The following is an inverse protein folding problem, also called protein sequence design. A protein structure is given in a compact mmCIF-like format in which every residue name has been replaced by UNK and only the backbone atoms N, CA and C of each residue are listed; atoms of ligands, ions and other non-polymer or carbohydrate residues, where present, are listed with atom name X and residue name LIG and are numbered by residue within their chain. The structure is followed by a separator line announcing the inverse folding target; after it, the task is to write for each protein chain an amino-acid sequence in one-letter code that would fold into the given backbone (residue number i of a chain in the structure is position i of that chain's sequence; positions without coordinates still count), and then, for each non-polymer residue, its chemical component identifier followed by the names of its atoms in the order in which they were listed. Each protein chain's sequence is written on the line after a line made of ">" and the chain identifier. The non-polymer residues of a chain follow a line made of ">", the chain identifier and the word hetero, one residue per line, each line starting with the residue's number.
data_IF_577919657021
#
_entry.id   IF_577919657021
#
_cell.length_a   1.000
_cell.length_b   1.000
_cell.length_c   1.000
_cell.angle_alpha   90.00
_cell.angle_beta   90.00
_cell.angle_gamma   90.00
#
_symmetry.space_group_name_H-M   'P 1'
#
loop_
_entity.id
_entity.type
_entity.pdbx_description
1 polymer ?
#
# COMPACT_ATOMS: atom_id res chain seq x y z
N UNK A 1 69.74 11.41 4.10
CA UNK A 1 67.73 12.05 5.46
C UNK A 1 67.04 12.42 3.93
N UNK A 2 67.51 13.06 3.23
CA UNK A 2 65.81 13.83 2.43
C UNK A 2 65.17 12.59 1.46
N UNK A 3 66.22 11.77 1.17
CA UNK A 3 65.92 10.29 0.23
C UNK A 3 64.81 9.53 0.96
N UNK A 4 65.19 9.44 2.24
CA UNK A 4 63.93 8.75 3.57
C UNK A 4 62.73 9.69 3.71
N UNK A 5 62.77 10.99 3.79
CA UNK A 5 61.93 11.66 3.78
C UNK A 5 61.03 11.92 2.36
N UNK A 6 61.50 11.77 1.74
CA UNK A 6 60.94 11.50 0.27
C UNK A 6 59.84 10.09 0.22
N UNK A 7 60.51 8.94 0.54
CA UNK A 7 59.79 7.74 0.28
C UNK A 7 59.01 7.35 1.65
N UNK A 8 58.82 8.20 3.01
CA UNK A 8 57.96 8.07 3.23
C UNK A 8 56.73 9.15 3.35
N UNK A 9 57.41 10.29 2.66
CA UNK A 9 56.20 11.35 1.95
C UNK A 9 54.94 10.52 0.83
N UNK A 10 56.29 9.41 -0.29
CA UNK A 10 55.27 8.80 -0.97
C UNK A 10 54.67 7.59 -0.38
N UNK A 11 54.67 7.12 0.92
CA UNK A 11 54.04 6.20 1.29
C UNK A 11 52.55 6.62 1.84
N UNK A 12 52.90 7.65 2.51
CA UNK A 12 51.75 8.41 2.82
C UNK A 12 50.97 8.39 1.97
N UNK A 13 51.19 9.47 0.73
CA UNK A 13 50.37 9.87 -0.02
C UNK A 13 49.68 8.54 -0.94
N UNK A 14 50.07 7.30 -0.86
CA UNK A 14 49.44 6.29 -1.23
C UNK A 14 48.62 5.66 0.22
N UNK A 15 49.12 5.69 0.76
CA UNK A 15 48.05 5.10 1.54
C UNK A 15 46.58 5.96 1.75
N UNK A 16 46.84 7.27 1.70
CA UNK A 16 45.57 8.22 1.40
C UNK A 16 44.91 8.23 0.45
N UNK A 17 45.36 7.78 -0.90
CA UNK A 17 44.74 7.43 -1.81
C UNK A 17 43.82 5.89 -1.64
N UNK A 18 44.53 5.25 -1.25
CA UNK A 18 43.88 3.82 -1.31
C UNK A 18 42.66 3.96 0.26
N UNK A 19 42.75 5.18 1.02
CA UNK A 19 41.94 4.97 2.00
C UNK A 19 40.73 5.98 1.10
N UNK A 20 40.95 6.79 0.51
CA UNK A 20 39.80 7.55 -0.06
C UNK A 20 39.19 6.72 -1.61
N UNK A 21 39.64 6.01 -1.95
CA UNK A 21 39.28 4.97 -3.13
C UNK A 21 38.45 3.97 -1.91
N UNK A 22 38.30 3.55 -0.87
CA UNK A 22 37.54 2.42 -0.05
C UNK A 22 36.69 3.36 0.15
N UNK A 23 36.68 4.50 0.68
CA UNK A 23 35.96 5.47 0.97
C UNK A 23 34.85 5.56 0.05
N UNK A 24 34.92 5.77 -1.14
CA UNK A 24 34.58 6.34 -2.41
C UNK A 24 32.98 4.40 -2.42
N UNK A 25 34.32 3.66 -2.46
CA UNK A 25 33.44 2.45 -2.88
C UNK A 25 32.11 2.64 -1.57
N UNK A 26 32.57 2.23 -0.13
CA UNK A 26 31.46 2.42 0.80
C UNK A 26 30.79 3.18 0.97
N UNK A 27 30.59 4.47 0.40
CA UNK A 27 29.80 5.31 0.36
C UNK A 27 28.57 5.00 -1.27
N UNK A 28 29.18 4.22 -2.32
CA UNK A 28 28.53 3.96 -3.62
C UNK A 28 27.84 2.45 -2.99
N UNK A 29 27.77 1.52 -1.75
CA UNK A 29 27.72 0.25 -1.50
C UNK A 29 26.30 0.76 -0.56
N UNK A 30 26.41 1.70 0.50
CA UNK A 30 25.18 2.60 1.05
C UNK A 30 24.61 3.32 0.04
N UNK A 31 24.86 4.00 -1.03
CA UNK A 31 23.46 4.60 -1.93
C UNK A 31 22.95 3.34 -2.51
N UNK A 32 23.55 2.26 -3.01
CA UNK A 32 22.74 1.49 -3.83
C UNK A 32 21.67 0.64 -2.32
N UNK A 33 22.51 0.40 -1.37
CA UNK A 33 21.11 -0.15 -0.15
C UNK A 33 20.25 0.70 0.18
N UNK A 34 20.37 2.10 0.10
CA UNK A 34 19.36 3.13 0.48
C UNK A 34 18.50 3.07 -0.41
N UNK A 35 19.00 2.89 -2.01
CA UNK A 35 17.99 2.98 -3.06
C UNK A 35 17.28 1.46 -3.33
N UNK A 36 17.96 0.84 -2.79
CA UNK A 36 17.10 -0.40 -2.82
C UNK A 36 15.84 -0.67 -1.66
N UNK A 37 16.22 -0.11 -0.80
CA UNK A 37 15.45 0.03 0.73
C UNK A 37 13.69 1.15 0.37
N UNK A 38 14.06 2.36 -0.90
CA UNK A 38 13.39 3.14 -0.85
C UNK A 38 12.68 2.63 -2.05
N UNK A 39 12.84 1.72 -3.13
CA UNK A 39 12.45 1.02 -4.06
C UNK A 39 11.35 -0.20 -3.46
N UNK A 40 11.95 -0.49 -2.66
CA UNK A 40 11.39 -1.80 -1.69
C UNK A 40 10.04 -1.12 -0.90
N UNK A 41 10.19 -0.49 -0.65
CA UNK A 41 8.96 -0.10 0.60
C UNK A 41 8.02 0.76 -0.72
N UNK A 42 8.17 1.24 -1.81
CA UNK A 42 7.25 1.74 -2.80
C UNK A 42 6.58 0.85 -3.19
N UNK A 43 7.39 -0.79 -3.55
CA UNK A 43 6.66 -1.90 -4.03
C UNK A 43 5.85 -2.29 -2.79
N UNK A 44 6.07 -2.45 -1.36
CA UNK A 44 5.68 -3.32 -0.57
C UNK A 44 4.32 -2.29 -0.47
N UNK A 45 4.48 -0.94 -0.38
CA UNK A 45 2.90 0.22 0.32
C UNK A 45 2.47 -0.49 -1.09
N UNK A 46 2.24 -0.91 -2.75
CA UNK A 46 1.72 -1.19 -3.53
C UNK A 46 0.61 -2.69 -3.14
N UNK A 47 1.77 -3.64 -2.72
CA UNK A 47 1.18 -4.79 -2.09
C UNK A 47 0.31 -4.96 -1.14
N UNK A 48 0.62 -3.82 -0.01
CA UNK A 48 0.01 -3.64 1.35
C UNK A 48 -1.81 -3.01 0.77
N UNK A 49 -1.62 -2.13 -0.18
CA UNK A 49 -3.09 -1.69 -0.49
C UNK A 49 -3.47 -2.72 -1.70
N UNK A 50 -3.21 -3.76 -2.25
CA UNK A 50 -3.71 -4.70 -2.73
C UNK A 50 -4.55 -5.57 -1.56
N UNK A 51 -3.41 -6.09 -0.75
CA UNK A 51 -4.08 -6.98 0.25
C UNK A 51 -5.10 -6.57 0.89
N UNK A 52 -4.74 -5.59 1.16
CA UNK A 52 -6.30 -4.97 2.56
C UNK A 52 -7.45 -4.84 1.31
N UNK A 53 -7.58 -4.41 0.07
CA UNK A 53 -8.43 -4.42 -0.38
C UNK A 53 -9.05 -5.89 -1.28
N UNK A 54 -8.66 -6.82 -0.96
CA UNK A 54 -8.90 -8.17 -1.75
C UNK A 54 -9.27 -9.08 -0.27
N UNK A 55 -9.32 -8.85 0.53
CA UNK A 55 -10.12 -9.28 1.65
C UNK A 55 -11.72 -9.66 1.75
N UNK A 56 -12.15 -10.68 1.60
CA UNK A 56 -13.42 -11.15 1.50
C UNK A 56 -14.03 -11.03 2.64
N UNK A 57 -13.62 -10.25 3.91
CA UNK A 57 -14.47 -10.25 4.90
C UNK A 57 -14.86 -8.91 5.20
N UNK A 58 -14.60 -7.71 4.33
CA UNK A 58 -14.65 -5.96 4.36
C UNK A 58 -16.49 -6.22 4.94
N UNK A 59 -17.16 -6.48 4.01
CA UNK A 59 -18.86 -6.68 4.76
C UNK A 59 -18.67 -6.96 6.57
N UNK A 60 -17.85 -8.03 6.57
CA UNK A 60 -18.02 -8.12 8.69
C UNK A 60 -17.14 -6.88 9.50
N UNK A 61 -16.09 -6.02 8.60
CA UNK A 61 -15.29 -4.69 9.37
C UNK A 61 -16.60 -3.56 8.91
N UNK A 62 -17.08 -2.66 8.44
CA UNK A 62 -17.92 -2.46 8.01
C UNK A 62 -19.06 -2.09 9.07
N UNK A 63 -19.50 -3.20 9.59
CA UNK A 63 -20.92 -3.54 10.55
C UNK A 63 -20.31 -3.69 12.10
N UNK A 64 -19.02 -3.44 12.48
CA UNK A 64 -18.00 -3.27 13.68
C UNK A 64 -17.00 -3.05 14.18
N UNK A 65 -17.37 -1.32 13.47
CA UNK A 65 -16.71 -0.19 14.09
C UNK A 65 -15.01 -0.86 14.44
N UNK A 66 -14.35 -2.01 14.01
CA UNK A 66 -13.13 -2.15 14.16
C UNK A 66 -12.15 -1.36 13.85
N UNK A 67 -12.09 0.18 14.86
CA UNK A 67 -10.63 0.92 14.52
C UNK A 67 -9.80 0.22 14.01
N UNK A 68 -9.24 -0.44 13.96
CA UNK A 68 -8.28 -1.32 13.49
C UNK A 68 -8.30 -1.19 12.10
N UNK A 69 -9.74 -1.56 11.39
CA UNK A 69 -9.35 -1.16 9.81
C UNK A 69 -9.17 -0.19 9.27
N UNK A 70 -9.95 0.98 9.87
CA UNK A 70 -9.70 2.36 9.80
C UNK A 70 -8.67 2.85 9.98
N UNK A 71 -8.12 1.91 10.91
CA UNK A 71 -6.10 2.56 11.19
C UNK A 71 -5.32 2.09 10.37
N UNK A 72 -5.74 0.97 9.61
CA UNK A 72 -5.24 0.37 8.25
C UNK A 72 -5.46 1.29 7.03
N UNK A 73 -6.75 1.40 6.87
CA UNK A 73 -6.37 2.08 5.52
C UNK A 73 -6.43 3.43 5.46
N UNK A 74 -5.83 4.07 6.50
CA UNK A 74 -5.16 5.62 7.03
C UNK A 74 -3.77 5.08 6.50
N UNK A 75 -3.53 4.43 7.18
CA UNK A 75 -2.01 4.04 7.68
C UNK A 75 -1.85 3.67 5.72
N UNK A 76 -2.58 2.71 5.12
CA UNK A 76 -1.81 2.46 3.39
C UNK A 76 -2.01 3.82 2.74
N UNK A 77 -2.86 4.68 3.15
CA UNK A 77 -3.07 5.96 2.20
C UNK A 77 -2.01 6.80 2.59
N UNK A 78 -1.47 7.06 3.29
CA UNK A 78 -0.12 8.09 3.89
C UNK A 78 1.14 7.41 3.10
N UNK A 79 1.24 6.05 3.48
CA UNK A 79 2.38 5.08 3.11
C UNK A 79 2.53 4.93 1.67
N UNK A 80 1.39 4.86 0.60
CA UNK A 80 1.21 5.09 -0.80
C UNK A 80 1.46 6.55 -1.29
N UNK A 81 0.76 7.60 -0.65
CA UNK A 81 0.92 9.05 -0.50
C UNK A 81 2.71 8.89 -1.17
N UNK A 82 3.25 9.07 0.48
CA UNK A 82 4.82 9.17 0.73
C UNK A 82 5.67 8.21 -0.20
N UNK A 83 5.39 7.42 -0.87
CA UNK A 83 6.01 6.59 -1.78
C UNK A 83 5.99 6.83 -3.10
N UNK A 84 4.83 7.66 -3.55
CA UNK A 84 4.79 8.28 -4.77
C UNK A 84 5.53 9.54 -4.74
N UNK A 85 5.33 10.04 -3.92
CA UNK A 85 6.18 11.50 -3.88
C UNK A 85 7.69 11.36 -3.37
N UNK A 86 8.08 10.08 -3.12
CA UNK A 86 9.56 10.05 -3.29
C UNK A 86 10.09 9.26 -4.51
N UNK A 87 8.88 8.28 -5.32
CA UNK A 87 9.03 8.38 -6.87
C UNK A 87 9.75 8.58 -7.71
N UNK A 88 9.46 10.11 -7.62
CA UNK A 88 9.77 11.07 -8.41
C UNK A 88 11.25 10.78 -8.52
N UNK A 89 12.28 10.60 -7.60
CA UNK A 89 13.71 10.81 -7.86
C UNK A 89 14.09 9.11 -7.57
N UNK A 90 13.18 8.08 -7.14
CA UNK A 90 13.93 7.22 -7.49
C UNK A 90 13.42 6.19 -9.06
N UNK A 91 12.67 6.26 -10.02
CA UNK A 91 12.31 5.54 -11.09
C UNK A 91 12.24 6.67 -12.02
N UNK A 92 12.11 6.05 -13.30
CA UNK A 92 12.05 7.46 -14.79
C UNK A 92 11.09 7.70 -15.14
N UNK A 93 10.47 8.80 -15.34
CA UNK A 93 9.12 9.08 -15.44
C UNK A 93 8.01 8.62 -15.87
N UNK A 94 8.33 7.68 -16.77
CA UNK A 94 6.85 6.47 -16.91
C UNK A 94 6.62 5.70 -15.72
N UNK A 95 7.03 5.35 -14.82
CA UNK A 95 6.75 4.68 -13.87
C UNK A 95 6.77 5.69 -12.49
N UNK A 96 6.86 6.89 -12.60
CA UNK A 96 6.32 7.75 -11.81
C UNK A 96 4.91 8.01 -12.12
N UNK A 97 4.58 8.36 -13.34
CA UNK A 97 3.12 8.82 -13.76
C UNK A 97 2.48 7.48 -13.77
N UNK A 98 2.61 6.15 -13.98
CA UNK A 98 1.81 5.35 -13.69
C UNK A 98 1.48 5.02 -11.95
N UNK A 99 2.45 5.01 -11.15
CA UNK A 99 2.43 5.08 -9.70
C UNK A 99 1.68 6.51 -8.60
N UNK A 100 1.17 7.64 -10.12
CA UNK A 100 0.56 8.67 -9.58
C UNK A 100 -0.63 8.15 -10.41
N UNK A 101 -1.02 7.60 -10.82
CA UNK A 101 -2.47 7.79 -11.37
C UNK A 101 -3.06 6.23 -10.20
N UNK A 102 -2.16 5.52 -10.33
CA UNK A 102 -2.23 4.41 -8.85
C UNK A 102 -2.89 5.31 -8.25
N UNK A 103 -2.16 6.06 -7.35
CA UNK A 103 -2.48 7.03 -6.22
C UNK A 103 -3.47 7.25 -6.18
N UNK A 104 -3.57 7.88 -7.37
CA UNK A 104 -5.34 8.73 -7.59
C UNK A 104 -6.39 8.11 -7.58
N UNK A 105 -6.23 7.04 -8.12
CA UNK A 105 -7.01 6.04 -7.77
C UNK A 105 -7.58 5.18 -6.29
N UNK A 106 -6.32 4.80 -5.72
CA UNK A 106 -6.64 4.43 -4.40
C UNK A 106 -7.22 5.69 -3.62
N UNK A 107 -6.67 7.23 -3.57
CA UNK A 107 -7.67 8.31 -2.93
C UNK A 107 -9.01 7.89 -3.21
N UNK A 108 -9.87 7.54 -4.46
CA UNK A 108 -11.01 7.34 -4.41
C UNK A 108 -11.65 5.96 -3.70
N UNK A 109 -11.05 5.11 -3.71
CA UNK A 109 -11.36 4.30 -3.03
C UNK A 109 -11.31 4.44 -1.45
N UNK A 110 -10.03 5.13 -1.02
CA UNK A 110 -10.35 5.91 0.24
C UNK A 110 -11.41 6.53 0.78
N UNK A 111 -11.76 7.34 -0.19
CA UNK A 111 -12.87 8.09 -0.16
C UNK A 111 -14.42 7.28 0.02
N UNK A 112 -14.54 6.65 -0.97
CA UNK A 112 -15.79 5.83 -0.86
C UNK A 112 -15.56 4.79 0.23
N UNK A 113 -14.45 3.99 1.06
CA UNK A 113 -14.56 3.69 2.31
C UNK A 113 -15.08 4.48 3.39
N UNK A 114 -14.59 6.01 3.18
CA UNK A 114 -15.15 7.04 4.40
C UNK A 114 -16.67 6.83 4.15
N UNK A 115 -17.04 7.59 2.95
CA UNK A 115 -18.52 7.62 2.57
C UNK A 115 -19.49 6.23 3.24
N UNK A 116 -18.53 5.16 3.14
CA UNK A 116 -19.39 3.82 3.70
C UNK A 116 -19.19 3.79 4.79
N UNK A 117 -18.58 3.86 5.88
CA UNK A 117 -18.42 4.52 7.00
C UNK A 117 -19.69 5.57 7.91
N UNK A 118 -19.56 6.64 7.34
CA UNK A 118 -20.57 7.53 7.66
C UNK A 118 -22.08 7.17 7.14
N UNK A 119 -21.89 6.23 6.02
CA UNK A 119 -23.42 5.65 5.60
C UNK A 119 -23.90 4.78 6.96
N UNK A 120 -23.35 4.44 7.56
CA UNK A 120 -23.31 2.83 8.14
C UNK A 120 -23.49 3.65 9.94
N UNK A 121 -22.83 4.67 10.33
CA UNK A 121 -22.86 5.36 11.06
C UNK A 121 -24.48 5.89 11.47
N UNK A 122 -24.65 6.57 10.23
CA UNK A 122 -25.86 7.24 10.39
C UNK A 122 -27.35 6.79 10.56
N UNK A 123 -26.99 5.27 10.15
CA UNK A 123 -28.39 4.10 10.10
C UNK A 123 -28.48 3.09 11.63
N UNK A 124 -27.43 3.53 11.99
CA UNK A 124 -27.68 2.75 13.57
C UNK A 124 -28.05 3.66 14.87
N UNK A 125 -28.86 4.29 14.61
CA UNK A 125 -29.91 5.49 15.25
C UNK A 125 -31.50 3.98 15.65
N UNK A 126 -32.17 3.08 15.61
CA UNK A 126 -32.44 2.34 15.83
C UNK A 126 -32.21 0.78 16.29
N UNK A 127 -32.40 0.69 17.81
CA UNK A 127 -31.60 -0.45 18.45
C UNK A 127 -32.52 -1.59 18.24
N UNK A 128 -33.90 -1.66 17.47
CA UNK A 128 -34.47 -2.94 17.58
C UNK A 128 -33.80 -3.54 16.06
N UNK A 129 -33.62 -2.48 14.72
CA UNK A 129 -33.37 -3.06 13.63
C UNK A 129 -31.44 -3.36 13.72
N UNK A 130 -31.16 -2.51 14.42
CA UNK A 130 -29.84 -3.14 14.65
C UNK A 130 -29.38 -4.98 15.08
N UNK A 131 -30.31 -5.39 16.32
CA UNK A 131 -30.45 -6.81 16.73
C UNK A 131 -30.74 -7.10 15.72
N UNK A 132 -31.93 -7.30 15.01
CA UNK A 132 -32.48 -8.39 13.38
C UNK A 132 -31.04 -8.58 12.83
N UNK A 133 -30.19 -7.44 12.28
CA UNK A 133 -29.59 -7.04 11.84
C UNK A 133 -28.08 -7.76 12.05
N UNK A 134 -28.21 -7.71 13.38
CA UNK A 134 -27.05 -8.78 13.85
C UNK A 134 -26.89 -10.12 13.83
N UNK A 135 -28.50 -10.38 13.59
CA UNK A 135 -29.00 -11.90 13.88
C UNK A 135 -29.17 -12.35 12.13
N UNK A 136 -28.53 -11.70 11.64
CA UNK A 136 -28.46 -12.45 9.99
C UNK A 136 -27.34 -12.72 9.59
N UNK A 137 -26.72 -11.14 10.09
CA UNK A 137 -25.05 -11.28 10.15
C UNK A 137 -24.38 -12.09 10.65
N UNK A 138 -25.16 -12.75 11.71
CA UNK A 138 -24.08 -13.47 12.77
C UNK A 138 -23.89 -15.07 11.71
N UNK A 139 -25.92 -14.85 11.19
CA UNK A 139 -25.91 -16.49 10.56
C UNK A 139 -24.74 -16.79 9.07
N UNK A 140 -24.59 -15.75 8.62
CA UNK A 140 -23.89 -15.35 7.42
C UNK A 140 -22.47 -15.67 8.10
N UNK A 141 -21.70 -15.30 8.96
CA UNK A 141 -20.75 -15.45 9.25
C UNK A 141 -20.66 -16.83 9.85
N UNK A 142 -21.37 -17.60 10.56
CA UNK A 142 -21.24 -19.23 11.13
C UNK A 142 -21.46 -20.11 9.64
N UNK A 143 -22.68 -19.46 8.64
CA UNK A 143 -22.89 -20.87 7.86
C UNK A 143 -21.80 -20.71 6.53
N UNK A 144 -20.71 -20.08 6.16
CA UNK A 144 -20.11 -19.97 4.87
C UNK A 144 -20.46 -20.26 3.84
N UNK A 145 -22.25 -19.92 3.87
CA UNK A 145 -23.00 -20.43 2.21
C UNK A 145 -23.01 -19.21 1.83
N UNK A 146 -22.82 -19.71 0.30
CA UNK A 146 -23.12 -18.34 -0.57
C UNK A 146 -24.76 -18.38 -0.20
N UNK A 147 -25.80 -18.36 0.33
CA UNK A 147 -27.05 -18.47 0.33
C UNK A 147 -27.11 -17.57 1.35
N UNK A 148 -26.57 -17.73 2.57
CA UNK A 148 -26.25 -17.14 3.70
C UNK A 148 -25.81 -15.21 3.28
N UNK A 149 -24.78 -15.29 2.24
CA UNK A 149 -24.36 -14.01 1.70
C UNK A 149 -25.21 -13.44 1.04
N UNK A 150 -26.10 -14.49 0.00
CA UNK A 150 -26.93 -13.47 -0.80
C UNK A 150 -28.09 -13.29 0.12
N UNK A 151 -28.30 -13.84 1.37
CA UNK A 151 -29.83 -13.58 1.94
C UNK A 151 -29.23 -12.05 2.57
N UNK A 152 -28.14 -12.04 3.14
CA UNK A 152 -27.67 -10.46 3.55
C UNK A 152 -27.65 -10.07 2.77
N UNK A 153 -26.95 -9.95 1.76
CA UNK A 153 -27.05 -8.61 1.03
C UNK A 153 -28.32 -8.21 0.30
N UNK A 154 -28.87 -8.98 0.61
CA UNK A 154 -31.15 -9.01 -0.15
C UNK A 154 -31.08 -7.93 1.25
N UNK A 155 -31.06 -8.48 2.59
CA UNK A 155 -31.85 -8.06 4.15
C UNK A 155 -30.94 -6.41 3.75
N UNK A 156 -29.39 -6.35 3.47
CA UNK A 156 -29.04 -4.96 3.65
C UNK A 156 -29.55 -4.25 2.70
N UNK A 157 -29.60 -4.53 1.48
CA UNK A 157 -30.33 -3.89 0.21
C UNK A 157 -31.92 -3.14 0.64
N UNK A 158 -32.10 -3.86 1.27
CA UNK A 158 -34.20 -3.27 1.89
C UNK A 158 -34.15 -2.84 2.98
N UNK A 159 -33.32 -3.22 3.90
CA UNK A 159 -33.32 -2.70 5.36
C UNK A 159 -32.62 -1.10 5.59
N UNK A 160 -31.47 -1.30 4.67
CA UNK A 160 -30.56 0.18 4.66
C UNK A 160 -30.05 0.31 3.29
N UNK A 161 -30.54 0.75 2.41
CA UNK A 161 -30.33 1.07 1.06
C UNK A 161 -28.97 1.65 0.92
N UNK A 162 -29.11 3.21 1.65
CA UNK A 162 -28.42 3.67 1.50
C UNK A 162 -26.14 3.16 2.12
N UNK A 163 -26.65 1.92 2.86
CA UNK A 163 -25.24 1.38 2.91
C UNK A 163 -24.91 0.83 2.30
N UNK A 164 -25.61 -0.22 1.94
CA UNK A 164 -25.60 -1.16 0.77
C UNK A 164 -25.11 -0.49 -0.94
N UNK A 165 -25.84 0.63 -1.25
CA UNK A 165 -25.19 1.45 -2.18
C UNK A 165 -23.50 1.99 -1.76
N UNK A 166 -23.43 2.18 -0.87
CA UNK A 166 -21.96 2.78 -0.34
C UNK A 166 -20.81 1.83 -0.87
N UNK A 167 -21.62 0.55 -0.06
CA UNK A 167 -20.34 -0.65 0.10
C UNK A 167 -20.40 -0.95 -1.34
N UNK A 168 -21.18 -1.10 -2.16
CA UNK A 168 -21.45 -1.49 -3.61
C UNK A 168 -20.32 -0.07 -4.46
N UNK A 169 -20.19 0.70 -4.13
CA UNK A 169 -19.64 1.81 -4.54
C UNK A 169 -18.23 1.72 -4.44
N UNK A 170 -17.82 1.44 -2.88
CA UNK A 170 -16.14 1.17 -2.19
C UNK A 170 -15.74 -0.41 -2.76
N UNK A 171 -16.89 -1.23 -3.26
CA UNK A 171 -16.34 -2.70 -3.88
C UNK A 171 -15.98 -2.79 -5.19
N UNK A 172 -16.79 -1.50 -6.05
CA UNK A 172 -16.53 -1.28 -7.41
C UNK A 172 -15.07 -0.65 -7.35
N UNK A 173 -15.06 0.47 -6.87
CA UNK A 173 -14.09 0.89 -6.44
C UNK A 173 -12.40 0.54 -6.35
N UNK A 174 -12.84 0.03 -5.37
CA UNK A 174 -11.72 -1.54 -4.63
C UNK A 174 -11.23 -2.58 -6.00
N UNK A 175 -12.06 -2.90 -6.75
CA UNK A 175 -11.81 -3.42 -7.62
C UNK A 175 -11.07 -2.95 -9.02
N UNK A 176 -11.56 -2.21 -9.26
CA UNK A 176 -11.35 -0.39 -10.28
C UNK A 176 -9.51 -0.25 -10.04
N UNK A 177 -9.06 -0.36 -8.84
CA UNK A 177 -7.98 -0.28 -8.30
C UNK A 177 -6.90 -1.25 -8.77
N UNK A 178 -7.77 -2.62 -8.29
CA UNK A 178 -6.75 -3.68 -8.48
C UNK A 178 -6.51 -4.14 -9.67
N UNK A 179 -7.36 -4.16 -10.66
CA UNK A 179 -7.74 -3.88 -11.93
C UNK A 179 -6.09 -3.11 -12.59
N UNK A 180 -6.35 -1.88 -12.21
CA UNK A 180 -5.49 -0.67 -12.59
C UNK A 180 -4.08 -1.37 -11.90
N UNK A 181 -3.73 -1.34 -11.17
CA UNK A 181 -2.72 -2.20 -10.78
C UNK A 181 -1.35 -3.24 -11.38
N UNK A 182 -2.61 -4.04 -11.87
CA UNK A 182 -2.41 -5.90 -12.69
C UNK A 182 -2.65 -4.93 -14.03
N UNK A 183 -3.42 -4.35 -14.86
CA UNK A 183 -2.74 -3.78 -16.16
C UNK A 183 -1.60 -2.82 -16.03
N UNK A 184 -1.32 -2.25 -15.38
CA UNK A 184 -0.30 -0.98 -16.06
C UNK A 184 1.05 -2.02 -15.80
N UNK A 185 1.08 -3.04 -15.33
CA UNK A 185 2.69 -3.51 -14.95
C UNK A 185 3.62 -2.94 -13.90
N UNK A 186 2.74 -2.28 -13.29
CA UNK A 186 3.92 -1.52 -12.49
C UNK A 186 4.74 -2.01 -11.60
N UNK A 187 4.31 -3.31 -11.26
CA UNK A 187 4.92 -4.23 -10.04
C UNK A 187 5.67 -4.91 -10.34
N UNK A 188 5.75 -5.61 -11.91
CA UNK A 188 6.77 -5.73 -13.10
C UNK A 188 8.12 -4.58 -13.28
N UNK A 189 7.42 -3.50 -13.35
CA UNK A 189 8.26 -2.58 -13.65
C UNK A 189 9.35 -1.79 -12.29
N UNK A 190 8.79 -1.62 -11.47
CA UNK A 190 9.83 -1.79 -9.76
C UNK A 190 10.49 -2.49 -9.87
N UNK A 191 10.46 -4.15 -9.67
CA UNK A 191 10.83 -5.00 -9.38
C UNK A 191 12.67 -5.08 -10.47
N UNK A 192 12.47 -4.39 -11.50
CA UNK A 192 13.38 -4.75 -12.26
C UNK A 192 14.39 -3.78 -11.52
N UNK A 193 14.11 -2.85 -11.23
CA UNK A 193 14.64 -1.48 -10.69
C UNK A 193 14.98 -2.26 -9.44
N UNK A 194 14.93 -3.10 -8.84
CA UNK A 194 15.60 -3.59 -7.38
C UNK A 194 15.91 -4.49 -7.81
N UNK A 195 16.09 -5.35 -8.72
CA UNK A 195 16.80 -6.78 -9.28
C UNK A 195 18.10 -5.65 -9.66
N UNK A 196 18.42 -4.92 -10.33
CA UNK A 196 19.49 -4.28 -10.92
C UNK A 196 20.08 -3.93 -9.52
N UNK A 197 19.52 -3.28 -8.36
CA UNK A 197 20.48 -2.61 -7.40
C UNK A 197 21.26 -3.80 -6.71
N UNK A 198 20.10 -5.35 -6.48
CA UNK A 198 20.69 -6.63 -6.04
C UNK A 198 22.28 -7.00 -6.81
N UNK A 199 22.53 -6.91 -8.21
CA UNK A 199 22.78 -7.35 -9.36
C UNK A 199 24.29 -6.72 -9.47
N UNK A 200 24.44 -5.77 -9.31
CA UNK A 200 25.65 -4.78 -8.94
C UNK A 200 26.56 -4.56 -7.68
N UNK A 201 25.71 -6.10 -6.76
CA UNK A 201 26.33 -5.70 -5.75
C UNK A 201 27.29 -6.93 -5.12
#
# INVERSE_FOLDING_TARGET
>A
MEYFLSCVGIGISAAVVECSIRQNQIQKDNIKIQLFDKRYNVYKSLIDAMTILQRDDWDRYVLFKENDMNKQMIQIEEELYKSVYLSECLFDKDVYDKLENINNAFCKVAQSYKNMLVANLSNLSSQDDAQEFLSLFRECLLSSSPTAVQDYNEALSQKQPKTYEALMAFAKEAQAYTDLVYKSGILSDIKKYIRVDMLDS
#
